data_IF_877454897488
#
_entry.id   IF_877454897488
#
_cell.length_a   1.000
_cell.length_b   1.000
_cell.length_c   1.000
_cell.angle_alpha   90.00
_cell.angle_beta   90.00
_cell.angle_gamma   90.00
#
_symmetry.space_group_name_H-M   'P 1'
#
loop_
_entity.id
_entity.type
_entity.pdbx_description
1 polymer ?
#
# COMPACT_ATOMS: atom_id res chain seq x y z
N UNK A 1 -21.35 7.91 -31.04
CA UNK A 1 -20.09 7.70 -29.98
C UNK A 1 -19.71 6.40 -29.67
N UNK A 2 -18.58 5.71 -30.75
CA UNK A 2 -17.70 4.74 -30.79
C UNK A 2 -17.12 4.86 -29.17
N UNK A 3 -17.66 4.34 -28.01
CA UNK A 3 -16.72 3.85 -26.76
C UNK A 3 -16.12 2.55 -27.54
N UNK A 4 -15.00 3.08 -27.44
CA UNK A 4 -13.65 2.09 -28.24
C UNK A 4 -13.34 0.91 -26.77
N UNK A 5 -14.57 0.01 -26.64
CA UNK A 5 -14.16 -0.99 -25.60
C UNK A 5 -13.54 -1.70 -26.38
N UNK A 6 -11.94 -2.15 -26.79
CA UNK A 6 -11.45 -3.23 -27.60
C UNK A 6 -11.99 -4.75 -27.34
N UNK A 7 -12.40 -5.13 -26.32
CA UNK A 7 -12.52 -6.58 -26.16
C UNK A 7 -14.15 -6.32 -26.65
N UNK A 8 -14.61 -5.59 -27.07
CA UNK A 8 -16.04 -5.48 -27.11
C UNK A 8 -16.34 -5.44 -28.61
N UNK A 9 -14.97 -5.31 -29.80
CA UNK A 9 -14.90 -5.34 -30.49
C UNK A 9 -13.93 -6.53 -31.19
N UNK A 10 -13.82 -7.29 -30.33
CA UNK A 10 -13.27 -8.74 -30.29
C UNK A 10 -14.94 -9.81 -30.89
N UNK A 11 -14.70 -10.73 -31.93
CA UNK A 11 -16.05 -11.58 -31.56
C UNK A 11 -15.62 -12.77 -30.54
N UNK A 12 -16.49 -13.03 -30.12
CA UNK A 12 -16.12 -14.52 -28.86
C UNK A 12 -15.56 -15.59 -29.65
N UNK A 13 -14.12 -16.09 -29.57
CA UNK A 13 -13.58 -17.13 -29.57
C UNK A 13 -14.41 -18.42 -29.29
N UNK A 14 -15.53 -18.77 -29.26
CA UNK A 14 -15.98 -19.58 -28.59
C UNK A 14 -16.22 -20.08 -26.92
N UNK A 15 -15.87 -18.73 -26.33
CA UNK A 15 -16.47 -19.08 -25.04
C UNK A 15 -17.63 -18.92 -24.37
N UNK A 16 -17.49 -20.34 -23.69
CA UNK A 16 -19.32 -20.33 -22.85
C UNK A 16 -19.28 -20.40 -21.29
N UNK A 17 -19.97 -19.34 -21.01
CA UNK A 17 -20.53 -19.41 -19.55
C UNK A 17 -20.78 -20.69 -19.02
N UNK A 18 -20.67 -21.14 -18.30
CA UNK A 18 -20.79 -22.49 -17.64
C UNK A 18 -21.63 -22.41 -16.51
N UNK A 19 -21.43 -21.68 -15.91
CA UNK A 19 -22.33 -21.55 -14.30
C UNK A 19 -21.66 -20.28 -13.52
N UNK A 20 -22.18 -19.43 -12.52
CA UNK A 20 -22.12 -18.33 -12.23
C UNK A 20 -22.56 -18.27 -10.10
N UNK A 21 -22.30 -18.10 -9.57
CA UNK A 21 -22.82 -17.73 -8.19
C UNK A 21 -23.17 -16.40 -8.49
N UNK A 22 -22.43 -15.65 -9.41
CA UNK A 22 -22.99 -14.20 -9.19
C UNK A 22 -24.31 -14.13 -10.02
N UNK A 23 -25.16 -13.39 -9.59
CA UNK A 23 -26.44 -12.98 -10.72
C UNK A 23 -25.95 -11.84 -11.91
N UNK A 24 -26.17 -12.44 -13.19
CA UNK A 24 -25.20 -11.64 -13.91
C UNK A 24 -26.40 -10.86 -15.04
N UNK A 25 -26.14 -9.30 -14.37
CA UNK A 25 -26.93 -8.45 -15.30
C UNK A 25 -26.79 -9.09 -16.85
N UNK A 26 -28.38 -8.43 -17.65
CA UNK A 26 -28.38 -8.22 -18.54
C UNK A 26 -27.22 -7.07 -19.83
N UNK A 27 -27.02 -6.34 -18.60
CA UNK A 27 -26.11 -5.46 -19.61
C UNK A 27 -24.38 -6.24 -19.71
N UNK A 28 -24.37 -7.02 -18.86
CA UNK A 28 -22.94 -7.71 -18.67
C UNK A 28 -22.99 -8.81 -19.13
N UNK A 29 -23.88 -9.90 -19.55
CA UNK A 29 -24.08 -10.99 -20.82
C UNK A 29 -23.63 -10.19 -22.20
N UNK A 30 -23.46 -9.11 -22.39
CA UNK A 30 -23.34 -7.94 -23.91
C UNK A 30 -21.49 -8.88 -23.18
N UNK A 31 -20.84 -8.79 -22.52
CA UNK A 31 -19.66 -9.04 -22.54
C UNK A 31 -19.03 -10.35 -22.69
N UNK A 32 -19.83 -11.55 -22.97
CA UNK A 32 -19.89 -12.78 -23.15
C UNK A 32 -20.03 -12.99 -25.06
N UNK A 33 -20.59 -12.61 -25.51
CA UNK A 33 -20.77 -11.91 -26.79
C UNK A 33 -19.35 -11.74 -27.54
N UNK A 34 -18.22 -11.45 -26.90
CA UNK A 34 -16.81 -10.96 -27.29
C UNK A 34 -15.88 -11.34 -26.32
N UNK A 35 -15.09 -11.28 -26.30
CA UNK A 35 -13.79 -11.20 -25.29
C UNK A 35 -14.36 -11.21 -23.75
N UNK A 36 -14.45 -11.92 -22.92
CA UNK A 36 -15.01 -11.59 -21.66
C UNK A 36 -13.84 -11.06 -20.65
N UNK A 37 -13.83 -10.15 -19.86
CA UNK A 37 -13.10 -9.39 -18.91
C UNK A 37 -13.84 -9.53 -17.43
N UNK A 38 -12.89 -10.24 -16.60
CA UNK A 38 -13.05 -10.20 -15.10
C UNK A 38 -12.11 -9.35 -14.30
N UNK A 39 -12.66 -8.54 -13.57
CA UNK A 39 -12.06 -8.25 -12.62
C UNK A 39 -12.73 -8.48 -11.27
N UNK A 40 -11.37 -7.81 -10.65
CA UNK A 40 -12.05 -7.93 -8.64
C UNK A 40 -11.51 -5.98 -8.61
N UNK A 41 -12.26 -5.12 -7.65
CA UNK A 41 -11.52 -4.15 -7.53
C UNK A 41 -10.21 -4.30 -6.25
N UNK A 42 -9.41 -3.25 -6.60
CA UNK A 42 -8.78 -3.29 -5.59
C UNK A 42 -9.12 -2.51 -4.76
N UNK A 43 -7.98 -1.76 -3.29
CA UNK A 43 -8.00 -1.37 -2.28
C UNK A 43 -8.14 0.50 -2.74
N UNK A 44 -7.88 0.83 -3.95
CA UNK A 44 -7.82 2.40 -4.33
C UNK A 44 -9.24 2.23 -5.20
N UNK A 45 -10.35 1.39 -5.40
CA UNK A 45 -11.34 1.56 -6.20
C UNK A 45 -12.44 1.62 -5.10
N UNK A 46 -11.99 1.42 -3.83
CA UNK A 46 -12.63 0.58 -2.65
C UNK A 46 -13.73 2.09 -2.28
N UNK A 47 -15.31 2.05 -1.96
CA UNK A 47 -16.33 3.27 -1.55
C UNK A 47 -16.76 3.19 -0.97
N UNK A 48 -17.36 3.79 0.03
CA UNK A 48 -18.29 3.81 0.94
C UNK A 48 -19.48 2.93 0.78
N UNK A 49 -20.26 2.24 2.16
CA UNK A 49 -21.02 1.76 1.90
C UNK A 49 -22.51 2.44 1.01
N UNK A 50 -23.14 1.58 -0.15
CA UNK A 50 -24.04 2.24 -0.86
C UNK A 50 -23.28 3.02 -1.89
N UNK A 51 -22.22 3.66 -2.09
CA UNK A 51 -21.39 4.36 -3.20
C UNK A 51 -21.00 2.91 -4.41
N UNK A 52 -20.68 3.39 -5.55
CA UNK A 52 -20.28 2.56 -6.91
C UNK A 52 -19.12 3.20 -6.94
N UNK A 53 -18.25 1.68 -6.80
CA UNK A 53 -17.07 1.79 -7.57
C UNK A 53 -17.01 1.99 -8.70
N UNK A 54 -15.45 2.24 -9.23
CA UNK A 54 -14.66 2.61 -10.72
C UNK A 54 -15.34 1.14 -11.81
N UNK A 55 -15.00 0.02 -10.91
CA UNK A 55 -15.31 -1.44 -11.67
C UNK A 55 -16.44 -1.80 -11.42
N UNK A 56 -17.56 -1.43 -10.57
CA UNK A 56 -18.75 -1.66 -10.95
C UNK A 56 -19.45 -0.80 -11.85
N UNK A 57 -18.91 0.42 -11.84
CA UNK A 57 -19.68 1.54 -12.83
C UNK A 57 -19.32 0.95 -14.30
N UNK A 58 -18.29 0.05 -14.48
CA UNK A 58 -17.32 -0.71 -15.33
C UNK A 58 -18.76 -1.99 -16.14
N UNK A 59 -18.92 -2.54 -14.81
CA UNK A 59 -19.85 -3.95 -14.86
C UNK A 59 -20.91 -3.13 -15.61
N UNK A 60 -21.89 -1.92 -14.86
CA UNK A 60 -23.44 -1.72 -15.34
C UNK A 60 -23.31 -1.15 -16.72
N UNK A 61 -22.17 -0.58 -16.89
CA UNK A 61 -22.12 -0.08 -18.71
C UNK A 61 -21.80 -1.32 -19.23
N UNK A 62 -21.91 -3.02 -18.81
CA UNK A 62 -21.36 -4.18 -19.85
C UNK A 62 -20.57 -4.32 -20.38
N UNK A 63 -19.19 -3.88 -20.15
CA UNK A 63 -17.83 -3.78 -20.36
C UNK A 63 -17.21 -4.67 -19.34
N UNK A 64 -17.24 -5.24 -18.25
CA UNK A 64 -16.72 -6.44 -17.89
C UNK A 64 -17.80 -7.11 -16.86
N UNK A 65 -16.85 -8.26 -15.51
CA UNK A 65 -17.54 -9.05 -14.93
C UNK A 65 -17.07 -8.90 -13.86
N UNK A 66 -17.84 -7.70 -12.71
CA UNK A 66 -16.95 -7.69 -11.25
C UNK A 66 -17.24 -8.96 -10.41
N UNK A 67 -16.00 -9.31 -9.68
CA UNK A 67 -16.67 -10.48 -8.26
C UNK A 67 -15.54 -10.04 -7.21
N UNK A 68 -16.69 -10.49 -6.51
CA UNK A 68 -16.13 -10.05 -5.32
C UNK A 68 -17.15 -11.23 -4.37
N UNK A 69 -16.23 -12.13 -3.45
CA UNK A 69 -16.83 -13.65 -3.17
C UNK A 69 -17.50 -13.89 -3.91
N UNK A 70 -17.13 -14.25 -5.24
CA UNK A 70 -18.49 -14.89 -6.19
C UNK A 70 -16.95 -15.64 -7.28
N UNK A 71 -17.68 -16.62 -7.98
CA UNK A 71 -17.43 -17.60 -9.16
C UNK A 71 -17.72 -17.45 -9.99
N UNK A 72 -17.37 -17.71 -10.97
CA UNK A 72 -17.92 -17.85 -12.58
C UNK A 72 -17.05 -19.02 -13.33
N UNK A 73 -17.23 -19.84 -14.37
CA UNK A 73 -16.66 -21.03 -14.89
C UNK A 73 -17.09 -20.58 -15.89
N UNK A 74 -16.15 -20.78 -17.46
CA UNK A 74 -15.83 -20.52 -18.65
C UNK A 74 -15.40 -22.03 -19.03
N UNK A 75 -16.46 -22.33 -20.43
CA UNK A 75 -15.66 -23.49 -21.11
C UNK A 75 -15.33 -23.10 -22.60
N UNK A 76 -13.82 -23.30 -22.90
CA UNK A 76 -13.25 -23.60 -24.59
C UNK A 76 -13.03 -24.59 -25.03
N UNK A 77 -13.77 -25.22 -26.08
CA UNK A 77 -13.17 -26.17 -26.13
C UNK A 77 -12.46 -27.28 -25.42
N UNK A 78 -13.58 -27.77 -24.94
CA UNK A 78 -13.50 -28.98 -23.45
C UNK A 78 -12.91 -28.32 -22.43
N UNK A 79 -12.48 -27.60 -22.18
CA UNK A 79 -11.16 -27.03 -21.51
C UNK A 79 -12.05 -26.34 -20.27
N UNK A 80 -12.33 -26.59 -19.29
CA UNK A 80 -13.32 -25.59 -18.09
C UNK A 80 -12.11 -24.82 -17.10
N UNK A 81 -12.51 -23.51 -16.98
CA UNK A 81 -11.53 -22.74 -16.11
C UNK A 81 -12.98 -21.96 -15.30
N UNK A 82 -12.38 -22.33 -13.95
CA UNK A 82 -13.03 -21.95 -12.53
C UNK A 82 -12.22 -20.76 -11.81
N UNK A 83 -13.21 -19.04 -12.15
CA UNK A 83 -12.52 -18.28 -11.59
C UNK A 83 -13.29 -17.43 -10.60
N UNK A 84 -12.26 -17.54 -9.31
CA UNK A 84 -12.81 -17.11 -7.88
C UNK A 84 -12.43 -15.84 -7.67
N UNK A 85 -13.11 -14.71 -7.42
CA UNK A 85 -12.72 -13.40 -6.98
C UNK A 85 -12.65 -13.08 -5.44
N UNK A 86 -11.81 -12.14 -4.70
CA UNK A 86 -12.08 -11.55 -3.95
C UNK A 86 -11.56 -10.17 -3.96
N UNK A 87 -12.43 -8.90 -4.33
CA UNK A 87 -12.12 -8.00 -4.13
C UNK A 87 -10.89 -7.43 -2.92
N UNK A 88 -10.65 -6.06 -3.04
CA UNK A 88 -9.89 -5.42 -1.71
C UNK A 88 -10.64 -5.49 -0.70
N UNK A 89 -10.27 -5.42 0.27
CA UNK A 89 -11.04 -5.14 1.64
C UNK A 89 -10.11 -4.45 2.39
N UNK A 90 -10.29 -3.81 3.49
CA UNK A 90 -9.47 -3.31 4.87
C UNK A 90 -8.96 -4.53 5.55
N UNK A 91 -7.08 -4.56 5.36
CA UNK A 91 -6.60 -5.36 6.06
C UNK A 91 -7.55 -6.29 7.21
N UNK A 92 -7.54 -5.53 8.16
CA UNK A 92 -7.89 -6.19 9.36
C UNK A 92 -9.27 -7.14 8.97
N UNK A 93 -10.11 -7.27 8.16
CA UNK A 93 -11.39 -8.17 7.79
C UNK A 93 -10.83 -8.73 6.72
N UNK A 94 -9.69 -8.78 6.10
CA UNK A 94 -9.36 -9.46 4.76
C UNK A 94 -9.42 -11.49 5.46
N UNK A 95 -8.29 -11.36 6.57
CA UNK A 95 -8.63 -13.10 7.18
C UNK A 95 -9.95 -13.68 7.14
N UNK A 96 -10.70 -12.78 7.84
CA UNK A 96 -12.02 -13.59 8.21
C UNK A 96 -13.20 -13.57 7.01
N UNK A 97 -12.97 -12.43 6.21
CA UNK A 97 -13.95 -12.14 5.00
C UNK A 97 -13.44 -13.62 4.23
N UNK A 98 -12.21 -14.17 3.71
CA UNK A 98 -11.89 -15.54 3.18
C UNK A 98 -12.03 -15.89 4.17
N UNK A 99 -12.07 -16.86 5.40
CA UNK A 99 -12.36 -17.52 6.15
C UNK A 99 -13.96 -18.37 5.64
N UNK A 100 -14.75 -16.91 6.11
CA UNK A 100 -16.12 -16.90 6.01
C UNK A 100 -16.95 -17.39 4.03
N UNK A 101 -16.29 -16.90 3.45
CA UNK A 101 -16.17 -17.01 2.22
C UNK A 101 -15.88 -18.62 1.60
N UNK A 102 -14.66 -18.91 2.08
CA UNK A 102 -14.14 -20.20 1.97
C UNK A 102 -14.25 -20.83 0.57
N UNK A 103 -13.79 -20.29 -0.11
CA UNK A 103 -13.74 -20.73 -1.71
C UNK A 103 -12.95 -21.83 -1.86
N UNK A 104 -14.05 -22.95 -2.45
CA UNK A 104 -13.17 -24.29 -2.94
C UNK A 104 -13.19 -24.34 -4.08
N UNK A 105 -11.88 -25.10 -4.63
CA UNK A 105 -11.82 -25.87 -6.02
C UNK A 105 -13.22 -26.33 -6.75
N UNK A 106 -13.44 -26.26 -8.34
CA UNK A 106 -14.59 -26.95 -8.69
C UNK A 106 -13.50 -27.95 -9.41
N UNK A 107 -14.25 -29.54 -8.85
CA UNK A 107 -13.92 -30.79 -10.19
C UNK A 107 -14.08 -30.33 -11.56
N UNK A 108 -13.30 -30.96 -12.16
CA UNK A 108 -12.64 -31.23 -13.86
C UNK A 108 -12.72 -29.20 -14.27
N UNK A 109 -11.53 -28.03 -13.38
CA UNK A 109 -12.22 -27.08 -14.01
C UNK A 109 -10.40 -27.26 -13.43
N UNK A 110 -9.87 -25.81 -14.61
CA UNK A 110 -8.92 -25.02 -14.11
C UNK A 110 -9.23 -24.13 -12.96
N UNK A 111 -8.95 -24.11 -11.85
CA UNK A 111 -9.45 -23.56 -10.30
C UNK A 111 -8.33 -21.95 -10.58
N UNK A 112 -8.42 -20.81 -10.67
CA UNK A 112 -8.02 -19.48 -10.28
C UNK A 112 -8.54 -18.91 -9.11
N UNK A 113 -8.30 -18.65 -8.42
CA UNK A 113 -8.55 -17.44 -7.25
C UNK A 113 -7.63 -16.13 -7.31
N UNK A 114 -8.09 -15.13 -7.20
CA UNK A 114 -8.36 -14.09 -7.83
C UNK A 114 -8.61 -12.82 -6.36
N UNK A 115 -6.83 -12.74 -6.17
CA UNK A 115 -6.97 -12.02 -4.68
C UNK A 115 -6.75 -10.07 -5.37
N UNK A 116 -7.28 -9.21 -3.94
CA UNK A 116 -6.02 -8.45 -3.87
C UNK A 116 -5.94 -7.87 -2.40
N UNK A 117 -4.98 -8.13 -1.80
CA UNK A 117 -4.61 -8.08 -0.30
C UNK A 117 -3.09 -8.56 -0.20
N UNK A 118 -2.95 -7.45 1.29
CA UNK A 118 -1.22 -8.47 1.91
C UNK A 118 -1.52 -9.42 2.31
N UNK A 119 -0.24 -10.21 1.83
CA UNK A 119 0.10 -11.60 1.76
C UNK A 119 1.57 -11.72 2.60
N UNK A 120 1.75 -12.35 3.90
CA UNK A 120 2.63 -12.28 4.95
C UNK A 120 3.53 -13.71 4.04
N UNK A 121 4.33 -13.76 3.65
CA UNK A 121 5.76 -12.93 4.37
C UNK A 121 6.21 -11.67 2.74
N UNK A 122 5.66 -11.66 1.94
CA UNK A 122 5.30 -10.84 0.61
C UNK A 122 5.16 -9.25 0.59
N UNK A 123 4.41 -8.63 1.82
CA UNK A 123 4.08 -7.72 2.43
C UNK A 123 4.05 -7.34 3.95
N UNK A 124 4.84 -6.29 4.01
CA UNK A 124 5.23 -6.04 5.47
C UNK A 124 4.91 -4.65 5.26
N UNK A 125 4.59 -4.47 6.53
CA UNK A 125 3.34 -3.11 6.72
C UNK A 125 3.47 -3.09 7.98
N UNK A 126 4.38 -1.91 8.79
CA UNK A 126 4.47 -1.90 10.15
C UNK A 126 2.50 -1.08 10.64
N UNK A 127 2.12 -0.52 9.85
CA UNK A 127 0.86 0.43 9.71
C UNK A 127 -0.39 -0.56 9.53
N UNK A 128 0.00 -1.04 8.77
CA UNK A 128 -1.29 -2.26 8.45
C UNK A 128 -0.90 -3.14 7.95
N UNK A 129 -0.35 -4.34 9.25
CA UNK A 129 0.83 -5.57 9.07
C UNK A 129 -0.59 -6.52 8.43
N UNK A 130 -0.16 -7.58 7.48
CA UNK A 130 -0.86 -8.33 6.68
C UNK A 130 -1.80 -9.19 7.69
N UNK A 131 -3.35 -9.26 7.44
CA UNK A 131 -4.17 -10.37 7.84
C UNK A 131 -3.96 -11.53 7.34
N UNK A 132 -3.55 -11.61 6.15
CA UNK A 132 -3.44 -12.93 5.55
C UNK A 132 -2.30 -13.41 5.53
N UNK A 133 -1.80 -14.97 5.55
CA UNK A 133 -0.32 -15.35 5.69
C UNK A 133 -0.95 -16.57 4.48
N UNK A 134 0.62 -17.02 3.76
CA UNK A 134 0.65 -17.99 2.89
C UNK A 134 -0.31 -19.56 3.45
N UNK A 135 -0.06 -19.42 4.91
CA UNK A 135 -0.80 -20.47 5.16
C UNK A 135 -2.22 -20.76 5.54
N UNK A 136 -2.91 -19.41 5.30
CA UNK A 136 -4.44 -18.74 5.40
C UNK A 136 -5.23 -18.85 3.58
N UNK A 137 -3.94 -19.22 2.97
CA UNK A 137 -4.79 -19.03 1.73
C UNK A 137 -5.27 -20.62 1.81
N UNK A 138 -6.64 -20.72 0.92
CA UNK A 138 -7.30 -21.73 0.57
C UNK A 138 -6.47 -22.90 -0.84
N UNK A 139 -6.09 -23.97 -0.05
CA UNK A 139 -6.00 -25.13 -0.79
C UNK A 139 -6.26 -26.08 -2.04
N UNK A 140 -5.57 -26.39 -2.59
CA UNK A 140 -6.11 -27.19 -4.18
C UNK A 140 -6.23 -25.87 -5.23
N UNK A 141 -6.23 -25.10 -5.21
CA UNK A 141 -6.31 -24.22 -6.41
C UNK A 141 -5.16 -24.58 -7.33
N UNK A 142 -5.49 -24.57 -8.46
CA UNK A 142 -4.07 -24.80 -9.54
C UNK A 142 -3.32 -23.12 -9.72
N UNK A 143 -4.14 -22.10 -9.61
CA UNK A 143 -3.41 -20.72 -9.83
C UNK A 143 -3.80 -19.99 -8.73
N UNK A 144 -3.19 -19.16 -7.71
CA UNK A 144 -3.61 -18.10 -6.74
C UNK A 144 -3.20 -17.15 -7.25
N UNK A 145 -3.66 -15.92 -8.11
CA UNK A 145 -3.13 -14.43 -8.30
C UNK A 145 -3.50 -13.38 -7.36
N UNK A 146 -2.42 -13.20 -7.01
CA UNK A 146 -2.90 -11.52 -6.09
C UNK A 146 -2.45 -10.46 -7.00
N UNK A 147 -3.28 -9.60 -6.66
CA UNK A 147 -3.20 -7.95 -7.52
C UNK A 147 -2.33 -6.96 -6.84
N UNK A 148 -2.49 -7.37 -5.44
CA UNK A 148 -2.24 -6.26 -4.51
C UNK A 148 -0.85 -6.09 -4.47
N UNK A 149 0.36 -6.69 -4.74
CA UNK A 149 2.01 -6.06 -4.51
C UNK A 149 2.16 -5.94 -5.95
N UNK A 150 3.17 -4.66 -6.14
CA UNK A 150 3.18 -4.06 -7.51
C UNK A 150 4.48 -4.49 -7.96
N UNK A 151 5.44 -5.70 -7.38
CA UNK A 151 6.76 -5.95 -7.96
C UNK A 151 5.98 -7.45 -8.50
N UNK A 152 6.65 -7.65 -10.13
CA UNK A 152 5.96 -8.90 -10.49
C UNK A 152 6.85 -10.43 -9.51
N UNK A 153 6.09 -11.10 -9.38
CA UNK A 153 7.15 -12.52 -8.98
C UNK A 153 6.17 -13.47 -8.79
N UNK A 154 6.50 -15.12 -8.83
CA UNK A 154 5.98 -16.08 -8.71
C UNK A 154 6.67 -17.11 -7.39
N UNK A 155 5.69 -17.81 -7.05
CA UNK A 155 6.11 -18.86 -6.10
C UNK A 155 4.99 -20.05 -6.00
N UNK A 156 5.46 -21.39 -5.76
CA UNK A 156 5.22 -22.35 -5.72
C UNK A 156 4.87 -23.06 -3.77
N UNK A 157 3.37 -22.94 -3.38
CA UNK A 157 2.98 -23.50 -2.54
C UNK A 157 1.65 -24.59 -2.97
N UNK A 158 2.85 -26.33 -2.42
CA UNK A 158 2.28 -27.06 -1.98
C UNK A 158 1.48 -27.82 -3.28
N UNK A 159 1.87 -27.39 -4.55
CA UNK A 159 1.32 -27.60 -6.08
C UNK A 159 0.53 -26.61 -6.45
N UNK A 160 0.07 -25.70 -5.86
CA UNK A 160 -0.75 -24.43 -6.63
C UNK A 160 0.58 -23.19 -6.54
N UNK A 161 0.28 -22.64 -8.20
CA UNK A 161 1.00 -21.75 -8.20
C UNK A 161 0.44 -20.18 -7.53
N UNK A 162 1.24 -19.65 -6.83
CA UNK A 162 1.38 -18.18 -6.15
C UNK A 162 2.21 -17.18 -7.51
N UNK A 163 0.72 -16.21 -8.05
CA UNK A 163 1.53 -15.35 -8.62
C UNK A 163 0.96 -13.92 -8.44
N UNK A 164 2.10 -12.78 -8.33
CA UNK A 164 1.84 -11.86 -8.45
C UNK A 164 2.10 -11.00 -9.54
N UNK A 165 1.45 -10.51 -10.35
CA UNK A 165 1.61 -9.93 -11.65
C UNK A 165 2.25 -8.67 -11.88
N UNK A 166 2.42 -8.10 -10.62
CA UNK A 166 2.96 -6.84 -10.22
C UNK A 166 1.91 -5.35 -10.95
N UNK A 167 2.30 -4.68 -10.87
CA UNK A 167 1.63 -3.17 -11.50
C UNK A 167 2.01 -3.16 -12.93
N UNK A 168 1.24 -2.29 -13.54
CA UNK A 168 1.54 -2.28 -15.09
C UNK A 168 2.08 -0.41 -15.30
N UNK A 169 2.34 -0.13 -14.07
CA UNK A 169 3.06 1.30 -13.54
C UNK A 169 3.55 1.61 -12.80
N UNK A 170 4.32 2.55 -12.70
CA UNK A 170 5.33 2.98 -11.09
C UNK A 170 4.26 4.13 -10.62
N UNK A 171 4.26 3.60 -9.06
CA UNK A 171 3.53 4.26 -8.46
C UNK A 171 4.15 4.82 -6.94
N UNK A 172 4.86 3.42 -6.53
CA UNK A 172 5.31 3.65 -5.38
C UNK A 172 6.61 4.42 -5.37
N UNK A 173 7.76 4.54 -6.12
CA UNK A 173 8.61 4.95 -6.48
C UNK A 173 9.57 4.37 -5.54
N UNK A 174 9.01 3.14 -4.74
CA UNK A 174 10.27 2.41 -4.46
C UNK A 174 11.67 1.64 -4.87
N UNK A 175 12.90 1.48 -4.33
CA UNK A 175 14.19 1.09 -4.84
C UNK A 175 13.62 -0.75 -5.38
N UNK A 176 12.80 -1.52 -4.90
CA UNK A 176 11.88 -2.71 -5.12
C UNK A 176 11.17 -2.73 -6.48
N UNK A 177 10.82 -1.37 -7.02
CA UNK A 177 10.22 -1.13 -8.11
C UNK A 177 10.55 -0.57 -9.36
N UNK A 178 12.03 -0.33 -8.96
CA UNK A 178 12.82 0.09 -10.51
C UNK A 178 13.48 -1.02 -10.42
N UNK A 179 13.73 -2.11 -10.18
CA UNK A 179 14.55 -3.32 -9.94
C UNK A 179 13.72 -4.47 -11.24
N UNK A 180 12.79 -4.15 -11.28
CA UNK A 180 11.27 -4.97 -11.81
C UNK A 180 10.96 -4.46 -13.69
N UNK A 181 10.57 -5.16 -14.08
CA UNK A 181 10.14 -4.95 -15.65
C UNK A 181 8.51 -5.03 -15.42
N UNK A 182 7.80 -4.01 -15.80
CA UNK A 182 5.88 -3.81 -15.75
C UNK A 182 5.69 -4.35 -17.32
N UNK A 183 5.28 -5.50 -16.82
CA UNK A 183 4.36 -6.28 -17.81
C UNK A 183 2.88 -6.77 -17.24
N UNK A 184 2.59 -7.96 -18.55
CA UNK A 184 1.36 -8.90 -18.23
C UNK A 184 1.94 -10.50 -18.01
N UNK A 185 0.65 -11.19 -17.74
CA UNK A 185 1.35 -12.60 -17.86
C UNK A 185 0.21 -13.32 -18.94
N UNK A 186 0.73 -14.16 -19.81
CA UNK A 186 -0.06 -14.88 -20.81
C UNK A 186 -0.28 -16.13 -20.21
N UNK A 187 -1.36 -17.15 -19.95
CA UNK A 187 -1.63 -18.02 -19.15
C UNK A 187 -2.12 -19.23 -20.28
N UNK A 188 -1.59 -20.06 -20.81
CA UNK A 188 -2.16 -21.23 -21.83
C UNK A 188 -2.30 -22.14 -20.98
N UNK A 189 -3.21 -22.92 -21.52
CA UNK A 189 -3.77 -24.10 -20.71
C UNK A 189 -4.09 -25.15 -22.25
N UNK A 190 -3.85 -25.36 -23.17
CA UNK A 190 -3.74 -26.23 -23.90
C UNK A 190 -3.20 -27.81 -24.16
N UNK A 191 -2.12 -27.94 -23.56
CA UNK A 191 -1.44 -28.85 -23.29
C UNK A 191 -1.25 -29.10 -21.64
N UNK A 192 0.03 -28.31 -21.67
CA UNK A 192 0.50 -27.80 -20.31
C UNK A 192 -0.32 -26.58 -19.46
N UNK A 193 0.15 -26.12 -18.30
CA UNK A 193 -0.18 -24.94 -17.89
C UNK A 193 1.12 -24.20 -18.61
N UNK A 194 0.91 -23.26 -19.28
CA UNK A 194 2.38 -21.76 -19.37
C UNK A 194 2.17 -21.20 -19.03
N UNK A 195 2.62 -20.33 -17.84
CA UNK A 195 2.74 -19.24 -17.67
C UNK A 195 4.17 -17.93 -17.89
N UNK A 196 3.65 -16.85 -18.61
CA UNK A 196 4.82 -16.31 -19.67
C UNK A 196 4.49 -14.77 -18.93
N UNK A 197 5.44 -14.12 -18.64
CA UNK A 197 5.88 -12.71 -18.49
C UNK A 197 5.88 -12.39 -19.53
N UNK A 198 5.12 -11.01 -19.88
CA UNK A 198 5.57 -10.62 -21.12
C UNK A 198 5.91 -8.69 -20.92
N UNK A 199 6.88 -8.55 -20.56
CA UNK A 199 6.77 -6.60 -20.36
C UNK A 199 6.53 -6.15 -21.35
N UNK A 200 5.93 -5.12 -21.37
CA UNK A 200 5.62 -3.81 -21.58
C UNK A 200 5.84 -3.04 -22.42
N UNK A 201 6.29 -2.88 -23.76
CA UNK A 201 7.12 -2.00 -24.74
C UNK A 201 7.44 -0.42 -24.24
N UNK A 202 6.52 -0.11 -23.90
CA UNK A 202 6.51 1.54 -23.94
C UNK A 202 6.14 2.02 -22.66
N UNK A 203 6.59 1.56 -21.54
CA UNK A 203 6.64 1.81 -19.82
C UNK A 203 7.71 2.39 -20.00
N UNK A 204 7.26 3.61 -19.30
CA UNK A 204 8.37 4.76 -18.88
C UNK A 204 9.60 4.08 -17.84
N UNK A 205 10.95 4.40 -18.27
CA UNK A 205 11.46 3.43 -17.02
C UNK A 205 11.62 4.26 -16.27
N UNK A 206 12.29 3.55 -15.10
CA UNK A 206 12.66 4.33 -13.67
C UNK A 206 13.47 3.94 -13.08
N UNK A 207 14.38 4.86 -12.21
CA UNK A 207 15.89 4.14 -12.06
C UNK A 207 15.39 5.25 -10.50
N UNK A 208 15.98 4.19 -9.59
CA UNK A 208 16.01 4.48 -7.90
C UNK A 208 17.72 4.69 -7.89
N UNK A 209 17.82 5.52 -6.91
CA UNK A 209 19.70 5.59 -6.73
C UNK A 209 19.85 6.40 -5.55
N UNK A 210 20.95 5.82 -4.92
CA UNK A 210 21.23 6.71 -3.74
C UNK A 210 22.47 7.02 -3.54
N UNK A 211 22.69 8.26 -3.30
CA UNK A 211 23.67 9.46 -2.74
C UNK A 211 24.01 9.56 -1.14
N UNK A 212 25.54 9.51 -1.05
CA UNK A 212 25.45 9.69 -0.25
C UNK A 212 25.84 11.08 0.38
N UNK A 213 25.70 11.72 0.96
CA UNK A 213 26.29 13.75 1.09
C UNK A 213 27.77 13.59 1.11
N UNK A 214 28.23 14.28 0.45
CA UNK A 214 29.49 14.68 0.34
C UNK A 214 29.58 16.43 -0.36
N UNK A 215 30.98 16.87 -0.17
CA UNK A 215 31.46 17.90 -0.94
C UNK A 215 31.03 17.96 -2.18
N UNK A 216 30.89 16.69 -3.36
CA UNK A 216 30.79 16.56 -4.57
C UNK A 216 29.26 16.42 -5.21
N UNK A 217 28.52 16.50 -3.92
CA UNK A 217 26.75 15.63 -4.21
C UNK A 217 26.61 16.48 -5.49
N UNK A 218 26.65 17.51 -6.16
CA UNK A 218 25.76 18.23 -6.54
C UNK A 218 26.60 17.38 -8.18
N UNK A 219 27.90 17.39 -8.77
CA UNK A 219 28.42 16.92 -9.65
C UNK A 219 28.05 15.20 -9.77
N UNK A 220 28.20 14.41 -8.57
CA UNK A 220 27.55 13.06 -8.54
C UNK A 220 26.20 12.80 -8.88
N UNK A 221 25.45 13.96 -8.53
CA UNK A 221 24.06 14.02 -8.62
C UNK A 221 23.96 14.10 -10.42
N UNK A 222 24.63 15.21 -10.82
CA UNK A 222 24.42 15.44 -12.33
C UNK A 222 25.09 14.83 -13.01
N UNK A 223 26.38 13.99 -12.91
CA UNK A 223 26.79 12.65 -13.44
C UNK A 223 26.23 11.32 -13.46
N UNK A 224 25.47 11.24 -12.33
CA UNK A 224 24.23 9.58 -12.46
C UNK A 224 23.29 10.22 -13.67
N UNK A 225 22.61 11.34 -13.34
CA UNK A 225 21.68 11.24 -14.23
C UNK A 225 21.96 11.60 -15.85
N UNK A 226 23.19 12.06 -15.82
CA UNK A 226 23.83 12.47 -17.04
C UNK A 226 23.89 10.76 -17.65
N UNK A 227 24.83 10.09 -17.01
CA UNK A 227 24.79 8.61 -17.15
C UNK A 227 23.86 7.47 -17.54
N UNK A 228 22.48 7.84 -16.82
CA UNK A 228 21.34 6.99 -17.75
C UNK A 228 20.59 7.77 -18.36
N UNK A 229 21.15 9.05 -18.65
CA UNK A 229 20.44 9.61 -20.31
C UNK A 229 21.07 9.46 -21.23
N UNK A 230 22.44 8.39 -20.87
CA UNK A 230 23.12 7.82 -22.40
C UNK A 230 22.29 6.88 -23.12
N UNK A 231 21.04 6.30 -22.53
CA UNK A 231 20.37 5.24 -23.30
C UNK A 231 19.33 6.04 -23.56
N UNK A 232 18.97 5.40 -25.16
CA UNK A 232 17.57 6.10 -25.17
C UNK A 232 16.35 5.67 -24.80
N UNK A 233 15.21 6.37 -24.34
CA UNK A 233 13.97 5.75 -23.66
C UNK A 233 12.35 6.61 -24.51
N UNK A 234 12.14 5.54 -25.24
CA UNK A 234 11.17 6.30 -25.64
C UNK A 234 10.04 7.33 -25.11
N UNK A 235 10.24 7.40 -23.71
CA UNK A 235 9.48 8.47 -22.44
C UNK A 235 10.48 9.00 -22.04
N UNK A 236 10.51 10.23 -21.19
CA UNK A 236 11.53 10.69 -20.10
C UNK A 236 11.72 9.61 -19.13
N UNK A 237 12.63 9.36 -18.59
CA UNK A 237 12.77 8.35 -17.39
C UNK A 237 12.38 9.38 -16.44
N UNK A 238 12.10 8.33 -15.61
CA UNK A 238 11.76 8.81 -13.73
C UNK A 238 12.98 8.39 -13.34
N UNK A 239 13.88 9.24 -12.61
CA UNK A 239 15.16 9.17 -11.68
C UNK A 239 14.80 9.53 -10.60
N UNK A 240 14.43 8.39 -9.18
CA UNK A 240 14.29 8.95 -7.70
C UNK A 240 15.71 9.05 -7.35
N UNK A 241 16.05 10.32 -7.15
CA UNK A 241 17.37 9.98 -5.91
C UNK A 241 17.30 10.32 -4.64
N UNK A 242 17.71 9.13 -3.94
CA UNK A 242 17.72 9.45 -2.38
C UNK A 242 19.22 9.86 -1.65
N UNK A 243 19.06 11.06 -1.63
CA UNK A 243 20.70 12.30 -1.02
C UNK A 243 20.25 11.83 0.95
N UNK A 244 21.44 10.89 1.52
CA UNK A 244 21.07 10.65 2.54
C UNK A 244 22.79 10.42 3.36
N UNK A 245 22.97 10.65 4.48
CA UNK A 245 24.15 10.70 5.56
C UNK A 245 24.27 11.96 6.08
N UNK A 246 25.28 12.41 6.46
CA UNK A 246 25.62 13.52 7.56
C UNK A 246 26.41 14.59 6.69
N UNK A 247 26.25 15.81 6.48
CA UNK A 247 27.41 16.83 5.85
C UNK A 247 26.67 18.41 5.25
N UNK A 248 27.55 18.74 4.33
CA UNK A 248 26.87 19.73 4.15
C UNK A 248 25.31 19.31 3.38
N UNK A 249 24.83 20.30 3.67
CA UNK A 249 23.08 19.83 3.38
C UNK A 249 23.03 20.86 1.85
N UNK A 250 23.13 19.86 0.92
CA UNK A 250 22.36 20.78 -0.33
C UNK A 250 20.85 21.33 -0.14
N UNK A 251 21.09 22.50 -0.77
CA UNK A 251 20.52 23.49 -0.88
C UNK A 251 19.26 22.82 -1.57
N UNK A 252 17.81 23.70 -1.52
CA UNK A 252 16.76 23.20 -2.34
C UNK A 252 16.51 24.07 -3.78
N UNK A 253 17.63 25.23 -3.52
CA UNK A 253 17.88 26.14 -4.72
C UNK A 253 18.57 25.07 -5.99
N UNK A 254 19.62 24.38 -5.77
CA UNK A 254 20.51 23.36 -6.19
C UNK A 254 19.73 22.67 -6.75
N UNK A 255 19.13 22.03 -5.96
CA UNK A 255 18.28 20.87 -6.38
C UNK A 255 17.24 21.26 -7.66
N UNK A 256 16.33 22.61 -7.55
CA UNK A 256 15.73 23.14 -8.62
C UNK A 256 16.67 23.48 -9.98
N UNK A 257 17.89 23.83 -9.51
CA UNK A 257 18.84 23.90 -10.77
C UNK A 257 18.84 22.75 -11.68
N UNK A 258 19.08 21.38 -10.99
CA UNK A 258 19.40 20.52 -11.47
C UNK A 258 18.18 19.98 -12.22
N UNK A 259 17.18 19.90 -11.46
CA UNK A 259 15.53 19.66 -12.29
C UNK A 259 15.53 20.46 -13.46
N UNK A 260 15.74 21.92 -13.59
CA UNK A 260 15.69 22.72 -14.59
C UNK A 260 16.56 22.00 -15.63
N UNK A 261 18.15 22.00 -15.51
CA UNK A 261 18.86 21.76 -16.02
C UNK A 261 18.39 20.25 -17.11
N UNK A 262 17.93 19.43 -16.68
CA UNK A 262 17.29 18.46 -17.36
C UNK A 262 15.83 18.18 -17.90
N UNK A 263 15.14 19.38 -17.58
CA UNK A 263 13.95 19.98 -17.54
C UNK A 263 13.77 19.31 -19.62
N UNK A 264 12.10 18.51 -19.45
CA UNK A 264 11.77 18.14 -20.67
C UNK A 264 12.77 16.32 -21.19
N UNK A 265 14.11 16.05 -20.82
CA UNK A 265 14.94 15.01 -21.11
C UNK A 265 14.19 13.42 -19.82
N UNK A 266 14.54 14.07 -18.28
CA UNK A 266 13.88 13.19 -17.30
C UNK A 266 12.97 14.32 -16.33
N UNK A 267 11.89 13.14 -15.78
CA UNK A 267 11.53 13.34 -14.57
C UNK A 267 12.17 12.75 -13.19
N UNK A 268 12.59 13.98 -12.65
CA UNK A 268 13.47 13.97 -11.41
C UNK A 268 13.10 14.37 -9.85
N UNK A 269 13.45 13.50 -9.17
CA UNK A 269 12.17 13.59 -7.94
C UNK A 269 13.64 12.73 -6.77
N UNK A 270 13.61 14.18 -5.88
CA UNK A 270 14.31 14.06 -4.92
C UNK A 270 13.51 13.63 -3.82
N UNK A 271 14.66 12.65 -2.68
CA UNK A 271 13.99 12.57 -1.50
C UNK A 271 15.31 12.56 -0.45
N UNK A 272 15.30 13.62 0.36
CA UNK A 272 16.49 13.92 0.95
C UNK A 272 15.96 13.37 2.61
N UNK A 273 16.68 12.05 2.97
CA UNK A 273 16.88 11.20 3.94
C UNK A 273 17.81 11.66 4.74
N UNK A 274 17.76 12.84 5.62
CA UNK A 274 18.67 13.98 6.47
C UNK A 274 18.45 12.90 7.51
N UNK A 275 19.45 12.23 8.53
CA UNK A 275 19.48 12.03 10.07
C UNK A 275 19.37 13.47 10.51
N UNK A 276 18.28 14.45 10.80
CA UNK A 276 18.67 14.70 12.02
C UNK A 276 18.41 13.77 13.17
N UNK A 277 19.10 13.65 13.94
CA UNK A 277 19.16 12.78 15.13
C UNK A 277 17.54 13.23 15.96
N UNK A 278 16.94 13.91 15.83
CA UNK A 278 15.68 14.19 16.54
C UNK A 278 14.67 13.81 15.21
N UNK A 279 14.36 13.61 14.62
CA UNK A 279 13.83 13.09 13.66
C UNK A 279 13.99 11.26 13.88
N UNK A 280 14.99 10.94 13.73
CA UNK A 280 15.44 9.38 14.25
C UNK A 280 15.16 9.03 15.40
N UNK A 281 15.11 10.05 16.71
CA UNK A 281 14.78 9.34 17.50
C UNK A 281 12.93 9.89 17.99
N UNK A 282 12.63 10.53 17.28
CA UNK A 282 10.83 10.62 17.12
C UNK A 282 10.63 9.77 17.00
N UNK A 283 10.71 8.86 15.34
CA UNK A 283 10.65 8.16 14.64
C UNK A 283 10.91 6.31 15.37
N UNK A 284 12.09 6.53 15.94
CA UNK A 284 12.35 4.94 16.69
C UNK A 284 11.37 5.05 18.03
N UNK A 285 11.21 6.30 18.80
CA UNK A 285 10.28 6.63 20.12
C UNK A 285 8.74 6.12 19.51
N UNK A 286 8.44 6.53 18.64
CA UNK A 286 6.66 6.09 17.65
C UNK A 286 6.37 4.72 17.53
N UNK A 287 8.08 3.80 17.13
CA UNK A 287 7.94 2.62 16.83
C UNK A 287 8.01 1.73 17.96
N UNK A 288 8.70 2.09 18.72
CA UNK A 288 8.88 1.63 20.06
C UNK A 288 7.38 1.34 21.07
N UNK A 289 6.97 2.70 21.08
CA UNK A 289 5.20 2.78 21.39
C UNK A 289 4.46 2.04 21.01
N UNK A 290 4.67 1.90 19.69
CA UNK A 290 3.11 0.63 18.60
C UNK A 290 3.36 -0.65 19.00
N UNK A 291 5.13 -1.22 18.67
CA UNK A 291 5.65 -2.61 19.48
C UNK A 291 4.76 -2.89 21.20
N UNK A 292 4.74 -2.10 21.77
CA UNK A 292 4.36 -2.51 22.94
C UNK A 292 2.56 -2.82 23.34
N UNK A 293 2.24 -2.85 22.14
CA UNK A 293 0.24 -3.14 22.54
C UNK A 293 0.03 -2.29 23.90
N UNK A 294 0.12 -0.68 23.55
CA UNK A 294 -0.36 -0.77 24.70
C UNK A 294 -1.69 0.61 24.05
N UNK A 295 -2.57 0.85 25.27
CA UNK A 295 -3.67 1.51 24.77
C UNK A 295 -3.42 2.88 23.97
N UNK A 296 -4.74 3.44 23.06
CA UNK A 296 -4.54 4.87 22.85
C UNK A 296 -4.56 5.85 23.81
N UNK A 297 -5.04 5.89 24.64
CA UNK A 297 -5.06 6.89 25.64
C UNK A 297 -3.40 6.65 26.12
N UNK A 298 -3.17 5.41 26.25
CA UNK A 298 -1.47 5.64 27.31
C UNK A 298 -0.82 6.06 26.24
N UNK A 299 -0.54 5.62 24.81
CA UNK A 299 0.60 6.06 24.15
C UNK A 299 0.48 7.64 24.00
N UNK A 300 -1.38 8.60 23.83
CA UNK A 300 -0.71 9.72 23.54
C UNK A 300 -0.45 10.63 25.52
N UNK A 301 -0.70 9.74 26.49
CA UNK A 301 0.13 9.90 27.91
C UNK A 301 1.94 10.05 27.54
N UNK A 302 2.12 8.91 27.04
CA UNK A 302 3.56 9.08 26.63
C UNK A 302 4.45 9.76 26.19
N UNK A 303 3.22 10.00 24.60
CA UNK A 303 3.97 11.05 23.50
C UNK A 303 3.94 12.60 24.31
N UNK A 304 2.62 12.76 24.91
CA UNK A 304 2.23 14.15 25.37
C UNK A 304 3.49 14.25 26.71
N UNK A 305 3.79 13.78 27.54
CA UNK A 305 5.11 13.28 28.67
C UNK A 305 6.40 13.48 28.04
N UNK A 306 6.49 12.98 27.08
CA UNK A 306 7.94 13.35 26.41
C UNK A 306 8.02 14.59 25.72
N UNK A 307 7.01 14.66 25.20
CA UNK A 307 7.49 16.11 24.79
C UNK A 307 7.17 17.85 25.36
N UNK A 308 6.60 17.00 26.95
CA UNK A 308 7.12 18.11 27.76
C UNK A 308 8.45 18.23 28.16
N UNK A 309 9.06 16.96 28.57
CA UNK A 309 9.96 16.71 29.30
C UNK A 309 11.18 17.26 28.15
N UNK A 310 11.11 17.39 26.66
CA UNK A 310 11.58 17.90 25.74
C UNK A 310 11.78 18.97 25.67
N UNK A 311 10.72 19.73 26.66
CA UNK A 311 10.68 21.06 26.60
C UNK A 311 11.29 21.94 28.06
N UNK A 312 11.31 21.13 28.54
CA UNK A 312 11.98 21.27 30.20
C UNK A 312 11.37 21.47 31.37
N UNK A 313 9.50 21.12 30.95
CA UNK A 313 8.89 20.87 32.09
C UNK A 313 9.34 19.50 33.02
N UNK A 314 9.67 18.99 32.81
CA UNK A 314 10.03 17.91 33.67
C UNK A 314 10.10 17.58 35.06
N UNK A 315 9.76 18.31 36.12
CA UNK A 315 9.66 18.79 37.18
C UNK A 315 8.36 19.39 38.05
N UNK A 316 7.17 19.84 36.86
CA UNK A 316 6.26 21.49 37.51
C UNK A 316 5.11 21.27 37.77
N UNK A 317 4.51 19.96 36.51
CA UNK A 317 3.19 19.75 36.40
C UNK A 317 3.03 18.02 36.48
N UNK A 318 1.92 17.77 36.93
CA UNK A 318 1.02 16.66 37.10
C UNK A 318 0.53 16.59 35.54
N UNK A 319 1.14 15.67 34.90
CA UNK A 319 0.71 15.45 33.23
C UNK A 319 -0.11 14.80 33.18
N UNK A 320 -0.73 13.88 34.10
CA UNK A 320 -1.99 13.16 34.06
C UNK A 320 -3.31 13.85 33.93
N UNK A 321 -3.18 14.80 34.67
CA UNK A 321 -4.21 15.81 35.11
C UNK A 321 -4.41 16.60 33.44
N UNK A 322 -3.30 17.41 33.13
CA UNK A 322 -3.26 18.47 31.74
C UNK A 322 -3.75 17.58 30.74
N UNK A 323 -3.05 15.89 30.37
CA UNK A 323 -3.54 15.56 29.67
C UNK A 323 -4.77 15.08 29.26
N UNK A 324 -5.40 14.86 30.71
CA UNK A 324 -7.48 14.74 30.89
C UNK A 324 -7.88 15.49 30.57
N UNK A 325 -7.54 17.36 30.85
CA UNK A 325 -8.00 18.30 30.34
C UNK A 325 -8.24 18.57 29.20
N UNK A 326 -7.17 18.42 28.46
CA UNK A 326 -6.93 18.06 26.90
C UNK A 326 -7.62 17.42 26.39
N UNK A 327 -8.25 16.26 26.93
CA UNK A 327 -8.73 14.95 26.48
C UNK A 327 -10.19 15.43 26.63
N UNK A 328 -10.83 16.27 27.37
CA UNK A 328 -11.84 16.40 28.06
C UNK A 328 -12.55 17.87 26.71
N UNK A 329 -10.92 18.36 26.33
CA UNK A 329 -11.66 19.54 25.66
C UNK A 329 -11.17 21.02 26.20
N UNK A 330 -10.95 21.17 27.43
CA UNK A 330 -9.97 22.01 27.91
C UNK A 330 -9.09 23.12 27.57
N UNK A 331 -9.18 22.45 26.24
CA UNK A 331 -7.76 23.41 25.51
C UNK A 331 -7.38 24.83 26.07
N UNK A 332 -8.06 25.80 26.44
CA UNK A 332 -7.51 27.02 26.52
C UNK A 332 -6.77 26.78 28.23
N UNK A 333 -7.46 26.02 28.93
CA UNK A 333 -7.39 26.75 30.06
C UNK A 333 -5.77 25.68 30.42
N UNK A 334 -5.47 24.56 29.55
CA UNK A 334 -4.22 23.74 29.67
C UNK A 334 -3.22 24.47 29.33
N UNK A 335 -3.43 25.26 28.18
CA UNK A 335 -2.63 26.20 27.63
C UNK A 335 -2.05 27.61 28.64
N UNK A 336 -3.53 27.81 29.27
CA UNK A 336 -2.82 29.16 30.24
C UNK A 336 -2.09 28.96 31.49
N UNK A 337 -2.40 27.40 31.91
CA UNK A 337 -1.95 26.35 32.79
C UNK A 337 -0.38 26.26 32.53
N UNK A 338 0.20 25.78 30.96
CA UNK A 338 1.62 25.55 30.38
C UNK A 338 2.15 26.41 29.86
N UNK A 339 1.77 27.98 30.30
CA UNK A 339 2.46 28.87 29.72
C UNK A 339 2.48 30.09 30.87
N UNK A 340 2.47 29.68 31.97
CA UNK A 340 2.62 30.42 33.34
C UNK A 340 0.91 31.57 33.48
N UNK A 341 0.23 32.01 33.04
CA UNK A 341 -0.03 33.06 32.63
C UNK A 341 -1.37 32.86 33.81
N UNK A 342 -1.54 31.82 34.80
CA UNK A 342 -2.08 31.87 36.07
C UNK A 342 -1.35 31.29 37.41
N UNK A 343 -1.02 32.47 38.18
CA UNK A 343 0.31 32.85 39.32
C UNK A 343 -1.08 31.67 40.24
N UNK A 344 -2.23 31.03 40.19
CA UNK A 344 -2.60 30.99 41.10
C UNK A 344 -3.13 29.49 41.43
N UNK A 345 -1.92 28.61 41.58
CA UNK A 345 -1.48 26.97 41.07
C UNK A 345 -0.12 26.68 41.90
N UNK A 346 0.55 27.65 43.37
CA UNK A 346 1.12 27.34 44.49
C UNK A 346 0.28 26.70 45.24
N UNK A 347 -1.06 26.33 44.95
CA UNK A 347 -2.02 25.74 45.78
C UNK A 347 -1.90 24.21 45.68
N UNK A 348 -1.80 23.84 44.21
CA UNK A 348 -2.01 22.37 43.84
C UNK A 348 -0.15 21.55 44.03
N UNK A 349 0.58 22.58 43.98
CA UNK A 349 1.97 22.09 43.96
C UNK A 349 2.08 21.70 46.08
N UNK A 350 1.22 22.68 46.41
CA UNK A 350 1.66 22.21 47.88
C UNK A 350 0.40 21.47 48.49
N UNK A 351 -0.43 21.00 47.83
CA UNK A 351 -1.74 19.48 47.73
C UNK A 351 -1.01 18.02 47.85
N UNK A 352 -0.45 17.97 46.86
CA UNK A 352 0.35 16.82 46.57
C UNK A 352 1.79 16.58 47.40
N UNK A 353 2.12 17.47 47.93
CA UNK A 353 3.54 17.00 48.79
C UNK A 353 2.71 16.49 50.24
N UNK A 354 1.76 17.30 50.78
CA UNK A 354 0.60 17.04 52.34
C UNK A 354 0.77 15.20 52.08
N UNK A 355 0.18 14.88 50.84
CA UNK A 355 -0.65 13.33 51.03
C UNK A 355 0.44 12.11 50.70
N UNK A 356 1.62 12.36 50.97
CA UNK A 356 2.57 11.38 50.65
C UNK A 356 3.70 11.38 51.80
N UNK A 357 4.12 11.84 53.06
CA UNK A 357 4.29 12.11 54.31
C UNK A 357 4.02 12.43 55.00
N UNK A 358 3.49 11.24 56.12
CA UNK A 358 3.63 11.14 57.35
C UNK A 358 3.63 9.68 58.05
N UNK A 359 4.84 8.87 58.14
CA UNK A 359 4.85 7.75 59.01
C UNK A 359 6.63 7.51 59.07
N UNK A 360 7.26 7.81 59.89
CA UNK A 360 7.36 7.96 61.31
C UNK A 360 8.13 8.97 62.43
N UNK A 361 7.93 9.25 62.94
CA UNK A 361 8.60 9.14 64.42
C UNK A 361 8.24 9.66 65.64
N UNK A 362 7.35 8.78 66.32
CA UNK A 362 7.73 9.02 67.89
C UNK A 362 6.35 7.88 68.28
#
# INVERSE_FOLDING_TARGET
MKILVKPLLEESKGIKLISSTKEMKKVSRRTLEHLPVIAIHGTHERRGKGELNAVEVLENAGLLIHLHCQTVVFEKDGIKVAIHGMSGVPERFAKDLLKQWNPQPLKDCFNILLLHQSIDPYVYSPLEPPSISISDLPKGFDLIIDGHVHQHNQDKLDGTILLFPGSTLVTQFEKAESEVEKGIYFIDLEEKMKIEFVPLEKNRKFFYEEIQLSEKTKEEIEKRIEGILKQNFAKPPIIRLRIYGKGIEISDQELRNIEKKFYGRAIIIFAKDFESPEISKKTEFLRALREQKISIEEMGMEIFRKNLEELGFSSSFDFEHVFRMLSEGEIEKTLKILLEEQKTLEKILKKSLKDFGVGHDN
#
